data_IF_571060189324
#
_entry.id   IF_571060189324
#
_cell.length_a   1.000
_cell.length_b   1.000
_cell.length_c   1.000
_cell.angle_alpha   90.00
_cell.angle_beta   90.00
_cell.angle_gamma   90.00
#
_symmetry.space_group_name_H-M   'P 1'
#
loop_
_entity.id
_entity.type
_entity.pdbx_description
1 polymer ?
#
# COMPACT_ATOMS: atom_id res chain seq x y z
N UNK A 1 -46.94 15.38 -24.02
CA UNK A 1 -46.30 16.14 -24.50
C UNK A 1 -44.76 15.94 -23.60
N UNK A 2 -43.89 15.06 -24.56
CA UNK A 2 -43.02 15.54 -25.88
C UNK A 2 -41.76 16.62 -25.50
N UNK A 3 -40.71 16.09 -25.47
CA UNK A 3 -39.14 15.99 -26.34
C UNK A 3 -38.75 17.71 -26.36
N UNK A 4 -37.53 17.92 -26.97
CA UNK A 4 -36.56 17.26 -27.56
C UNK A 4 -35.02 17.50 -27.06
N UNK A 5 -34.08 17.17 -26.48
CA UNK A 5 -33.59 15.94 -27.93
C UNK A 5 -32.42 16.62 -29.77
N UNK A 6 -31.18 16.29 -29.01
CA UNK A 6 -29.99 16.12 -30.48
C UNK A 6 -29.49 17.85 -30.75
N UNK A 7 -28.40 18.08 -30.97
CA UNK A 7 -27.21 17.88 -31.96
C UNK A 7 -25.71 18.85 -31.95
N UNK A 8 -24.62 18.22 -31.90
CA UNK A 8 -24.52 17.78 -33.25
C UNK A 8 -23.88 18.73 -34.80
N UNK A 9 -23.11 18.27 -35.30
CA UNK A 9 -22.66 18.65 -37.01
C UNK A 9 -21.18 19.97 -36.39
N UNK A 10 -19.93 20.04 -37.31
CA UNK A 10 -18.96 19.40 -37.86
C UNK A 10 -17.56 20.64 -37.98
N UNK A 11 -16.38 19.88 -38.10
CA UNK A 11 -15.85 18.82 -39.07
C UNK A 11 -15.18 19.98 -40.22
N UNK A 12 -13.39 19.29 -40.39
CA UNK A 12 -12.27 19.60 -40.97
C UNK A 12 -10.92 19.02 -40.48
N UNK A 13 -10.48 18.41 -41.51
CA UNK A 13 -9.14 18.73 -42.84
C UNK A 13 -7.73 19.39 -41.72
N UNK A 14 -6.47 19.06 -42.49
CA UNK A 14 -6.60 18.15 -43.53
C UNK A 14 -4.78 17.50 -43.68
N UNK A 15 -4.60 16.33 -44.06
CA UNK A 15 -3.16 16.14 -44.50
C UNK A 15 -2.14 16.02 -43.79
N UNK A 16 -1.27 14.98 -43.61
CA UNK A 16 -0.25 14.79 -44.30
C UNK A 16 1.21 15.36 -43.78
N UNK A 17 2.35 14.93 -43.26
CA UNK A 17 3.63 14.44 -43.45
C UNK A 17 4.27 13.17 -43.63
N UNK A 18 4.82 12.87 -43.97
CA UNK A 18 5.47 11.00 -44.20
C UNK A 18 7.06 11.77 -44.20
N UNK A 19 8.14 10.97 -43.18
CA UNK A 19 9.49 11.05 -43.82
C UNK A 19 9.80 9.80 -43.60
N UNK A 20 10.79 9.09 -44.32
CA UNK A 20 11.25 8.12 -44.29
C UNK A 20 12.81 7.63 -43.50
N UNK A 21 13.45 7.34 -42.61
CA UNK A 21 14.43 7.06 -42.01
C UNK A 21 14.68 5.48 -41.64
N UNK A 22 14.77 4.82 -42.12
CA UNK A 22 15.29 3.20 -41.75
C UNK A 22 16.53 3.11 -41.15
N UNK A 23 17.40 3.16 -40.15
CA UNK A 23 18.77 2.63 -40.23
C UNK A 23 18.63 2.46 -37.94
N UNK A 24 19.18 1.61 -37.62
CA UNK A 24 20.03 0.36 -37.66
C UNK A 24 20.11 -0.82 -36.35
N UNK A 25 19.95 -1.92 -37.06
CA UNK A 25 20.19 -2.59 -35.80
C UNK A 25 21.26 -2.43 -34.65
N UNK A 26 21.66 -2.29 -33.26
CA UNK A 26 22.31 -3.14 -32.57
C UNK A 26 21.78 -3.43 -31.39
N UNK A 27 22.29 -4.73 -30.69
CA UNK A 27 21.61 -5.42 -29.61
C UNK A 27 22.02 -4.48 -28.38
N UNK A 28 20.99 -4.60 -27.24
CA UNK A 28 21.56 -4.31 -25.80
C UNK A 28 20.07 -4.91 -24.82
N UNK A 29 20.92 -5.39 -24.06
CA UNK A 29 20.19 -6.48 -22.71
C UNK A 29 19.35 -5.86 -21.87
N UNK A 30 17.88 -5.46 -22.69
CA UNK A 30 16.84 -4.85 -22.16
C UNK A 30 16.10 -5.62 -20.85
N UNK A 31 15.91 -5.20 -19.58
CA UNK A 31 15.85 -6.13 -18.91
C UNK A 31 14.19 -6.38 -18.43
N UNK A 32 13.79 -8.06 -18.23
CA UNK A 32 12.55 -7.95 -18.14
C UNK A 32 11.74 -7.54 -17.33
N UNK A 33 10.84 -6.38 -17.98
CA UNK A 33 10.17 -5.63 -16.81
C UNK A 33 8.49 -6.43 -17.71
N UNK A 34 8.10 -7.15 -16.62
CA UNK A 34 7.00 -7.90 -16.92
C UNK A 34 5.90 -6.68 -16.62
N UNK A 35 4.90 -6.32 -18.13
CA UNK A 35 3.78 -5.68 -17.91
C UNK A 35 2.79 -6.31 -17.99
N UNK A 36 2.89 -6.79 -16.16
CA UNK A 36 2.19 -7.44 -15.72
C UNK A 36 0.31 -7.06 -15.53
N UNK A 37 -0.41 -7.48 -16.72
CA UNK A 37 -1.70 -6.53 -16.10
C UNK A 37 -2.47 -6.62 -15.01
N UNK A 38 -2.78 -5.30 -14.62
CA UNK A 38 -3.68 -5.08 -13.38
C UNK A 38 -4.81 -6.13 -13.20
N UNK A 39 -5.38 -6.74 -13.92
CA UNK A 39 -6.58 -8.01 -13.61
C UNK A 39 -5.66 -9.56 -13.26
N UNK A 40 -4.11 -9.38 -13.60
CA UNK A 40 -3.52 -10.62 -12.96
C UNK A 40 -3.61 -9.95 -11.09
N UNK A 41 -2.70 -9.25 -10.93
CA UNK A 41 -2.70 -8.77 -9.52
C UNK A 41 -3.81 -8.60 -8.90
N UNK A 42 -4.66 -8.00 -9.11
CA UNK A 42 -6.15 -8.09 -8.54
C UNK A 42 -6.28 -9.49 -8.43
N UNK A 43 -6.44 -10.34 -9.49
CA UNK A 43 -6.98 -11.74 -8.90
C UNK A 43 -5.82 -12.88 -8.40
N UNK A 44 -4.71 -12.51 -8.46
CA UNK A 44 -3.65 -12.72 -7.28
C UNK A 44 -4.03 -12.40 -5.69
N UNK A 45 -4.29 -11.24 -6.01
CA UNK A 45 -4.72 -11.05 -3.96
C UNK A 45 -5.89 -11.09 -3.81
N UNK A 46 -6.69 -11.29 -4.55
CA UNK A 46 -8.02 -11.87 -4.54
C UNK A 46 -8.42 -13.47 -3.85
N UNK A 47 -7.60 -14.50 -4.98
CA UNK A 47 -6.84 -15.83 -4.09
C UNK A 47 -6.33 -15.83 -2.79
N UNK A 48 -5.64 -14.70 -2.39
CA UNK A 48 -4.73 -14.88 -1.33
C UNK A 48 -5.96 -14.61 -0.52
N UNK A 49 -6.75 -13.72 -0.34
CA UNK A 49 -7.31 -12.68 0.17
C UNK A 49 -7.92 -14.11 1.23
N UNK A 50 -8.78 -15.06 -0.03
CA UNK A 50 -9.93 -16.33 0.09
C UNK A 50 -8.96 -16.72 0.85
N UNK A 51 -8.05 -17.60 0.08
CA UNK A 51 -7.07 -18.78 0.87
C UNK A 51 -6.91 -18.49 2.82
N UNK A 52 -6.80 -16.99 3.12
CA UNK A 52 -6.37 -16.74 4.55
C UNK A 52 -7.36 -16.60 5.37
N UNK A 53 -8.94 -16.54 4.63
CA UNK A 53 -10.04 -16.25 5.00
C UNK A 53 -9.96 -14.33 5.26
N UNK A 54 -9.50 -13.82 5.05
CA UNK A 54 -9.34 -12.19 4.81
C UNK A 54 -9.65 -11.38 4.26
N UNK A 55 -11.02 -10.23 4.60
CA UNK A 55 -11.84 -9.37 3.75
C UNK A 55 -10.62 -8.31 4.08
N UNK A 56 -9.80 -8.11 3.26
CA UNK A 56 -9.44 -6.74 2.52
C UNK A 56 -10.86 -5.71 2.30
N UNK A 57 -10.22 -4.52 2.71
CA UNK A 57 -11.55 -3.21 2.27
C UNK A 57 -10.95 -2.36 1.76
N UNK A 58 -9.57 -1.97 2.01
CA UNK A 58 -8.73 -0.99 1.35
C UNK A 58 -7.82 -0.77 0.93
N UNK A 59 -6.89 -0.38 0.02
CA UNK A 59 -5.42 -0.31 0.55
C UNK A 59 -4.40 0.38 -0.48
N UNK A 60 -3.89 1.08 -0.54
CA UNK A 60 -2.58 1.64 -1.57
C UNK A 60 -1.22 0.94 -1.66
N UNK A 61 -0.96 -0.10 -0.95
CA UNK A 61 0.01 -0.93 -0.97
C UNK A 61 0.36 -1.65 -2.30
N UNK A 62 1.46 -1.57 -2.64
CA UNK A 62 1.95 -2.83 -3.70
C UNK A 62 1.17 -4.09 -3.19
N UNK A 63 0.93 -5.20 -4.12
CA UNK A 63 0.66 -6.27 -3.72
C UNK A 63 1.00 -7.31 -2.90
N UNK A 64 2.49 -7.36 -3.18
CA UNK A 64 3.86 -8.48 -2.42
C UNK A 64 3.88 -7.47 -0.79
N UNK A 65 3.35 -6.34 -0.94
CA UNK A 65 3.42 -5.65 0.95
C UNK A 65 2.08 -6.37 0.97
N UNK A 66 1.23 -5.98 0.48
CA UNK A 66 -0.27 -6.48 1.09
C UNK A 66 -0.22 -8.22 1.06
N UNK A 67 0.32 -8.86 0.49
CA UNK A 67 0.41 -10.62 0.62
C UNK A 67 1.37 -10.37 1.87
N UNK A 68 2.34 -9.70 2.39
CA UNK A 68 3.42 -10.44 3.10
C UNK A 68 2.38 -9.92 4.84
N UNK A 69 1.37 -8.87 4.81
CA UNK A 69 0.80 -8.07 5.54
C UNK A 69 -0.45 -9.52 5.90
N UNK A 70 -1.14 -9.95 4.89
CA UNK A 70 -2.02 -10.38 5.14
C UNK A 70 -1.57 -12.00 5.48
N UNK A 71 -0.61 -12.59 5.02
CA UNK A 71 0.02 -13.98 5.34
C UNK A 71 0.37 -13.66 7.35
N UNK A 72 1.25 -12.71 6.82
CA UNK A 72 2.03 -12.56 8.67
C UNK A 72 0.91 -12.81 9.89
N UNK A 73 -0.13 -11.65 9.28
CA UNK A 73 -1.61 -11.22 10.41
C UNK A 73 -1.93 -12.88 10.59
N UNK A 74 -2.18 -13.21 9.51
CA UNK A 74 -2.73 -14.56 9.19
C UNK A 74 -1.70 -16.13 10.33
N UNK A 75 -0.57 -15.99 9.70
CA UNK A 75 0.12 -17.08 10.25
C UNK A 75 -0.35 -16.55 12.18
N UNK A 76 0.14 -15.32 12.17
CA UNK A 76 -0.01 -15.34 14.34
C UNK A 76 -1.20 -15.09 14.64
N UNK A 77 -2.57 -15.40 13.92
CA UNK A 77 -3.50 -15.86 14.44
C UNK A 77 -3.87 -17.11 15.06
N UNK A 78 -3.04 -17.98 13.37
CA UNK A 78 -3.23 -19.45 13.57
C UNK A 78 -2.22 -20.12 14.57
N UNK A 79 -1.07 -19.14 14.51
CA UNK A 79 0.09 -19.78 15.73
C UNK A 79 -0.86 -19.97 17.20
N UNK A 80 -1.93 -19.34 18.01
CA UNK A 80 -2.25 -19.42 18.74
C UNK A 80 -3.70 -20.15 19.12
N UNK A 81 -3.38 -21.08 17.73
CA UNK A 81 -4.36 -22.24 18.12
C UNK A 81 -3.55 -23.14 18.42
N UNK A 82 -2.51 -24.17 17.93
CA UNK A 82 -1.59 -25.08 18.19
C UNK A 82 -1.36 -25.67 19.98
N UNK A 83 -1.73 -24.83 20.62
CA UNK A 83 -1.98 -25.17 21.79
C UNK A 83 -3.21 -26.02 22.26
N UNK A 84 -2.96 -27.31 23.15
CA UNK A 84 -3.89 -27.98 23.72
C UNK A 84 -4.74 -27.54 24.39
N UNK A 85 -4.37 -26.07 24.74
CA UNK A 85 -5.02 -25.17 26.05
C UNK A 85 -6.87 -24.64 25.13
N UNK A 86 -7.45 -24.16 25.83
CA UNK A 86 -8.79 -23.67 25.57
C UNK A 86 -8.65 -22.68 24.78
N UNK A 87 -8.96 -22.39 23.38
CA UNK A 87 -8.67 -21.45 22.84
C UNK A 87 -8.60 -19.69 23.36
N UNK A 88 -6.82 -19.56 23.44
CA UNK A 88 -7.26 -17.86 23.96
C UNK A 88 -7.98 -17.16 23.03
N UNK A 89 -8.23 -16.19 23.41
CA UNK A 89 -8.56 -15.15 22.16
C UNK A 89 -7.81 -14.31 22.05
N UNK A 90 -7.22 -14.00 20.63
CA UNK A 90 -5.91 -13.48 20.31
C UNK A 90 -6.08 -12.22 20.59
N UNK A 91 -4.86 -11.74 21.02
CA UNK A 91 -4.66 -10.44 21.73
C UNK A 91 -4.49 -9.38 20.67
N UNK A 92 -5.70 -8.47 20.81
CA UNK A 92 -4.94 -7.49 19.55
C UNK A 92 -3.83 -6.65 19.82
N UNK A 93 -3.45 -6.04 21.00
CA UNK A 93 -1.95 -5.71 21.23
C UNK A 93 -0.76 -6.68 20.85
N UNK A 94 -0.99 -7.68 21.10
CA UNK A 94 0.36 -8.67 20.19
C UNK A 94 0.72 -8.33 18.95
N UNK A 95 -0.84 -8.73 18.55
CA UNK A 95 -0.74 -9.04 16.78
C UNK A 95 -0.41 -7.43 16.69
N UNK A 96 -1.04 -6.24 17.09
CA UNK A 96 -0.52 -4.63 16.35
C UNK A 96 1.16 -4.54 16.74
N UNK A 97 1.32 -5.29 17.56
CA UNK A 97 2.51 -4.58 17.49
C UNK A 97 3.78 -5.72 17.02
N UNK A 98 3.28 -6.70 16.63
CA UNK A 98 3.50 -8.32 15.69
C UNK A 98 3.71 -7.28 14.38
N UNK A 99 3.16 -6.91 13.88
CA UNK A 99 2.54 -6.18 12.15
C UNK A 99 3.47 -4.64 12.55
N UNK A 100 3.42 -3.71 13.23
CA UNK A 100 4.46 -3.00 13.30
C UNK A 100 5.67 -2.95 13.18
N UNK A 101 6.50 -4.03 13.96
CA UNK A 101 7.79 -4.74 13.80
C UNK A 101 8.43 -5.11 12.89
N UNK A 102 6.83 -5.94 11.96
CA UNK A 102 7.34 -6.25 11.09
C UNK A 102 7.58 -5.81 9.65
N UNK A 103 7.02 -4.98 9.97
CA UNK A 103 6.39 -3.60 8.80
C UNK A 103 7.31 -2.13 8.92
N UNK A 104 8.01 -2.32 10.33
CA UNK A 104 9.41 -1.60 10.73
C UNK A 104 10.37 -2.17 10.23
N UNK A 105 10.48 -3.13 10.42
CA UNK A 105 11.81 -3.65 10.05
C UNK A 105 12.03 -4.04 8.81
N UNK A 106 11.13 -4.17 7.92
CA UNK A 106 10.85 -4.81 6.60
C UNK A 106 10.92 -3.53 4.96
N UNK A 107 10.10 -2.64 5.69
CA UNK A 107 10.03 -1.34 4.79
C UNK A 107 10.11 0.26 5.27
N UNK A 108 11.11 -0.03 6.85
CA UNK A 108 11.87 1.39 7.45
C UNK A 108 10.41 1.88 8.27
N UNK A 109 10.88 2.43 9.24
CA UNK A 109 10.00 3.40 10.26
C UNK A 109 9.29 4.32 9.12
N UNK A 110 8.07 4.86 9.76
CA UNK A 110 7.42 4.53 10.85
C UNK A 110 6.48 4.08 10.77
N UNK A 111 5.84 3.33 10.87
CA UNK A 111 4.83 2.25 10.40
C UNK A 111 3.85 1.94 11.81
N UNK A 112 2.78 2.27 11.13
CA UNK A 112 1.35 2.14 12.86
C UNK A 112 0.37 1.00 12.67
N UNK A 113 0.01 0.29 13.89
CA UNK A 113 -1.18 -0.61 13.26
C UNK A 113 -1.95 -0.21 14.59
N UNK A 114 -3.48 -0.55 14.60
CA UNK A 114 -4.53 -0.51 15.30
C UNK A 114 -5.44 -2.12 15.04
N UNK A 115 -5.50 -2.26 15.76
CA UNK A 115 -6.34 -3.92 15.63
C UNK A 115 -7.59 -3.61 17.02
N UNK A 116 -8.75 -4.08 16.66
CA UNK A 116 -9.79 -4.02 17.22
C UNK A 116 -11.26 -4.59 16.75
N UNK A 117 -11.86 -4.58 17.04
CA UNK A 117 -13.56 -5.41 17.24
C UNK A 117 -14.50 -4.05 16.30
N UNK A 118 -13.95 -2.96 16.88
CA UNK A 118 -14.30 -1.84 16.27
C UNK A 118 -13.68 -0.63 16.77
N UNK A 119 -13.70 0.50 15.49
CA UNK A 119 -12.60 1.91 15.92
C UNK A 119 -13.37 2.49 14.87
N UNK A 120 -12.91 3.55 15.24
CA UNK A 120 -13.18 5.11 13.66
C UNK A 120 -11.75 5.66 13.65
N UNK A 121 -11.87 5.80 12.95
CA UNK A 121 -10.28 6.45 12.11
C UNK A 121 -10.09 7.79 11.23
N UNK A 122 -9.36 8.60 11.52
CA UNK A 122 -9.39 9.89 10.53
C UNK A 122 -7.96 9.84 10.93
N UNK A 123 -6.98 9.64 9.48
CA UNK A 123 -5.90 9.29 9.48
C UNK A 123 -4.62 10.07 8.22
N UNK A 124 -3.93 10.36 8.83
CA UNK A 124 -3.02 11.02 7.14
C UNK A 124 -1.65 9.96 7.43
N UNK A 125 -1.64 9.36 6.20
CA UNK A 125 -0.66 8.56 5.54
C UNK A 125 0.36 8.50 4.50
N UNK A 126 1.37 8.12 4.64
CA UNK A 126 2.26 8.23 3.21
C UNK A 126 1.84 7.61 2.07
N UNK A 127 1.92 7.94 1.07
CA UNK A 127 0.99 6.92 -0.18
C UNK A 127 1.93 5.43 0.02
N UNK A 128 0.76 4.92 -0.63
CA UNK A 128 1.53 3.72 -0.88
C UNK A 128 1.90 2.68 0.74
N UNK A 129 1.87 3.35 1.19
CA UNK A 129 1.75 2.77 3.09
C UNK A 129 0.28 2.90 3.45
N UNK A 130 -0.93 2.24 3.08
CA UNK A 130 -2.11 2.01 3.88
C UNK A 130 -2.81 0.65 3.66
N UNK A 131 -3.27 0.20 4.41
CA UNK A 131 -4.09 -1.38 4.10
C UNK A 131 -4.89 -1.21 5.48
N UNK A 132 -6.51 -1.42 5.06
CA UNK A 132 -7.52 -1.97 6.08
C UNK A 132 -8.06 -3.03 5.45
N UNK A 133 -8.32 -4.15 6.24
CA UNK A 133 -8.80 -5.55 6.40
C UNK A 133 -9.12 -5.65 8.06
N UNK A 134 -9.53 -7.07 7.22
CA UNK A 134 -10.23 -7.62 8.88
C UNK A 134 -10.30 -9.52 8.63
N UNK A 135 -9.93 -9.79 9.52
CA UNK A 135 -9.71 -11.52 9.66
C UNK A 135 -11.02 -11.94 11.07
N UNK A 136 -11.59 -12.52 10.38
CA UNK A 136 -12.97 -12.79 11.40
C UNK A 136 -13.47 -11.93 11.72
N UNK A 137 -13.47 -11.32 12.97
CA UNK A 137 -14.24 -10.77 13.93
C UNK A 137 -13.51 -9.44 14.40
N UNK A 138 -11.61 -9.32 14.28
CA UNK A 138 -10.87 -8.55 14.24
C UNK A 138 -10.79 -7.47 13.21
N UNK A 139 -10.95 -5.85 13.40
CA UNK A 139 -10.65 -5.49 12.11
C UNK A 139 -9.03 -5.23 12.24
N UNK A 140 -8.00 -4.70 10.65
CA UNK A 140 -6.70 -4.26 11.68
C UNK A 140 -6.46 -3.18 10.35
N UNK A 141 -5.92 -2.26 11.02
CA UNK A 141 -5.36 -0.63 10.10
C UNK A 141 -3.95 -0.91 10.45
N UNK A 142 -3.47 -0.68 9.08
CA UNK A 142 -2.06 -0.39 8.93
C UNK A 142 -1.81 0.95 7.66
N UNK A 143 -1.34 1.77 8.63
CA UNK A 143 -0.64 2.90 8.21
C UNK A 143 0.83 3.42 8.28
N UNK A 144 1.97 3.87 7.56
CA UNK A 144 3.09 4.46 7.26
C UNK A 144 2.71 5.93 7.78
N UNK A 145 3.40 6.49 8.56
CA UNK A 145 3.73 8.42 8.19
C UNK A 145 5.56 8.36 8.29
N UNK A 146 5.73 9.85 7.14
CA UNK A 146 6.82 10.23 6.81
C UNK A 146 7.38 10.71 8.59
N UNK A 147 8.66 10.68 8.70
CA UNK A 147 9.25 11.45 9.99
C UNK A 147 10.17 12.48 9.22
N UNK A 148 10.08 13.40 9.73
CA UNK A 148 11.65 14.32 9.71
C UNK A 148 12.41 14.11 11.16
N UNK A 149 13.54 13.79 11.19
CA UNK A 149 14.21 14.06 12.56
C UNK A 149 14.99 15.44 12.40
N UNK A 150 14.62 15.98 13.33
CA UNK A 150 14.61 16.97 13.75
C UNK A 150 16.64 17.17 14.37
N UNK A 151 17.41 17.05 13.95
CA UNK A 151 18.66 17.43 14.38
C UNK A 151 18.89 18.68 14.68
N UNK A 152 18.82 19.35 15.66
CA UNK A 152 19.55 20.47 15.95
C UNK A 152 20.82 20.97 15.95
N UNK A 153 21.31 22.07 14.70
CA UNK A 153 22.49 22.69 14.86
C UNK A 153 22.66 23.90 15.61
N UNK A 154 23.97 23.73 16.14
CA UNK A 154 24.13 24.32 17.31
C UNK A 154 24.37 25.85 16.96
N UNK A 155 24.06 26.61 17.61
CA UNK A 155 23.63 27.96 17.72
C UNK A 155 24.38 28.81 17.57
N UNK A 156 25.19 29.11 16.13
CA UNK A 156 26.67 30.13 15.73
C UNK A 156 26.86 30.79 16.65
N UNK A 157 27.85 30.85 17.64
CA UNK A 157 28.39 32.00 18.11
C UNK A 157 28.47 32.87 17.69
N UNK A 158 27.54 34.37 18.10
CA UNK A 158 27.94 35.65 17.92
C UNK A 158 28.97 36.19 18.23
N UNK A 159 29.73 36.49 17.66
CA UNK A 159 31.01 37.59 17.48
C UNK A 159 30.75 38.75 18.83
N UNK A 160 31.28 39.07 19.53
CA UNK A 160 30.70 40.24 20.62
C UNK A 160 32.05 41.39 19.87
N UNK A 161 31.83 41.94 19.11
CA UNK A 161 32.10 42.91 18.41
C UNK A 161 32.57 43.86 20.08
N UNK A 162 33.74 44.43 20.00
CA UNK A 162 34.42 45.19 21.07
C UNK A 162 34.74 46.66 21.04
N UNK A 163 33.95 47.72 21.36
CA UNK A 163 34.20 49.38 21.44
C UNK A 163 33.97 49.69 22.41
#
# INVERSE_FOLDING_TARGET
>A
MTSQIQKEEQAAGLKQHYSTSQSRQQESTTLMSQDRSPTEEVMKLAAIALSLNVRLRSSDMPVDMQERALRYARSFLDDSSLSSAPKQRPNPTLLARALKKELDSVYGMAWHCVVGKSFGSFVTHSPGGFMYFSIDSLFILLFKTDVQLVTESEPSSQSVDSL
#
